data_IF_136942622557
#
_entry.id   IF_136942622557
#
_cell.length_a   1.000
_cell.length_b   1.000
_cell.length_c   1.000
_cell.angle_alpha   90.00
_cell.angle_beta   90.00
_cell.angle_gamma   90.00
#
_symmetry.space_group_name_H-M   'P 1'
#
loop_
_entity.id
_entity.type
_entity.pdbx_description
1 polymer ?
#
# COMPACT_ATOMS: atom_id res chain seq x y z
N UNK A 1 -32.62 -3.30 -10.08
CA UNK A 1 -31.95 -4.60 -9.14
C UNK A 1 -30.68 -5.49 -10.06
N UNK A 2 -30.45 -5.95 -10.99
CA UNK A 2 -29.07 -6.52 -11.70
C UNK A 2 -28.13 -5.23 -11.97
N UNK A 3 -28.61 -4.49 -12.24
CA UNK A 3 -27.93 -3.17 -13.35
C UNK A 3 -27.01 -2.48 -12.37
N UNK A 4 -27.64 -2.20 -10.98
CA UNK A 4 -26.86 -1.92 -10.04
C UNK A 4 -26.14 -2.35 -9.55
N UNK A 5 -25.81 -3.66 -9.17
CA UNK A 5 -25.07 -4.29 -8.31
C UNK A 5 -24.05 -4.84 -9.58
N UNK A 6 -24.19 -4.80 -11.01
CA UNK A 6 -23.30 -4.98 -11.95
C UNK A 6 -22.43 -3.31 -11.97
N UNK A 7 -23.01 -2.29 -12.01
CA UNK A 7 -22.07 -1.06 -11.77
C UNK A 7 -21.95 -1.37 -10.84
N UNK A 8 -21.92 -1.57 -9.57
CA UNK A 8 -20.92 -1.55 -8.28
C UNK A 8 -20.12 -2.57 -8.19
N UNK A 9 -20.16 -3.51 -8.83
CA UNK A 9 -19.31 -4.59 -9.13
C UNK A 9 -18.06 -3.78 -10.11
N UNK A 10 -18.55 -3.15 -10.95
CA UNK A 10 -17.55 -2.83 -11.87
C UNK A 10 -16.75 -2.05 -12.08
N UNK A 11 -17.61 -1.18 -10.81
CA UNK A 11 -16.26 0.10 -10.32
C UNK A 11 -14.99 -0.20 -9.14
N UNK A 12 -15.58 -1.72 -8.96
CA UNK A 12 -14.71 -1.95 -7.66
C UNK A 12 -13.21 -2.93 -8.48
N UNK A 13 -13.96 -3.67 -9.70
CA UNK A 13 -13.32 -4.90 -10.35
C UNK A 13 -12.52 -3.62 -11.01
N UNK A 14 -12.27 -3.16 -11.93
CA UNK A 14 -11.44 -2.04 -12.74
C UNK A 14 -10.43 -1.66 -12.24
N UNK A 15 -10.76 -0.83 -10.97
CA UNK A 15 -9.47 -0.54 -10.58
C UNK A 15 -8.14 -1.37 -10.23
N UNK A 16 -8.96 -2.59 -9.44
CA UNK A 16 -7.74 -4.07 -8.87
C UNK A 16 -7.35 -4.55 -9.85
N UNK A 17 -8.16 -4.56 -11.52
CA UNK A 17 -7.67 -4.94 -13.10
C UNK A 17 -6.41 -4.08 -13.36
N UNK A 18 -6.62 -2.60 -13.04
CA UNK A 18 -5.90 -2.07 -13.42
C UNK A 18 -4.40 -1.91 -12.70
N UNK A 19 -4.64 -1.61 -11.46
CA UNK A 19 -3.80 -1.97 -10.06
C UNK A 19 -3.18 -3.34 -10.18
N UNK A 20 -2.79 -4.66 -10.83
CA UNK A 20 -2.81 -6.04 -11.04
C UNK A 20 -1.71 -5.54 -12.43
N UNK A 21 -2.28 -5.09 -13.36
CA UNK A 21 -1.33 -4.69 -14.49
C UNK A 21 0.13 -3.69 -14.73
N UNK A 22 -0.76 -2.92 -13.88
CA UNK A 22 0.32 -2.08 -13.22
C UNK A 22 1.56 -2.30 -12.61
N UNK A 23 1.31 -3.12 -11.32
CA UNK A 23 1.90 -3.74 -10.33
C UNK A 23 3.00 -4.75 -11.13
N UNK A 24 2.24 -5.68 -12.35
CA UNK A 24 3.74 -6.76 -13.06
C UNK A 24 4.13 -5.83 -14.06
N UNK A 25 3.50 -4.51 -14.71
CA UNK A 25 4.38 -3.68 -15.48
C UNK A 25 5.53 -3.14 -15.36
N UNK A 26 5.52 -2.37 -13.67
CA UNK A 26 6.59 -1.88 -13.09
C UNK A 26 7.31 -2.94 -12.34
N UNK A 27 9.26 -2.20 -12.30
CA UNK A 27 9.90 -2.75 -12.19
C UNK A 27 10.24 -1.99 -10.88
N UNK A 28 9.84 -0.72 -10.32
CA UNK A 28 10.58 0.07 -9.54
C UNK A 28 9.57 -0.02 -8.10
N UNK A 29 10.71 0.03 -7.04
CA UNK A 29 10.23 0.55 -5.97
C UNK A 29 8.58 1.05 -5.69
N UNK A 30 8.15 1.48 -6.59
CA UNK A 30 6.55 2.32 -7.05
C UNK A 30 5.61 0.71 -6.72
N UNK A 31 6.25 -0.36 -7.50
CA UNK A 31 5.07 -1.26 -7.51
C UNK A 31 4.49 -1.73 -5.76
N UNK A 32 5.43 -1.36 -4.99
CA UNK A 32 4.59 -1.70 -3.45
C UNK A 32 4.24 -1.00 -3.02
N UNK A 33 3.83 0.54 -3.94
CA UNK A 33 2.91 1.67 -3.00
C UNK A 33 1.62 0.99 -3.50
N UNK A 34 1.20 0.29 -4.89
CA UNK A 34 0.17 -0.25 -5.14
C UNK A 34 -0.44 -1.41 -4.06
N UNK A 35 0.59 -2.04 -3.72
CA UNK A 35 0.78 -3.13 -2.83
C UNK A 35 -0.46 -2.79 -1.36
N UNK A 36 -0.65 -1.29 -1.28
CA UNK A 36 -1.21 -0.83 0.01
C UNK A 36 -3.12 -0.59 -0.52
N UNK A 37 -3.09 -0.11 -2.01
CA UNK A 37 -4.68 -0.09 -1.79
C UNK A 37 -4.93 -1.76 -2.44
N UNK A 38 -4.24 -2.51 -2.62
CA UNK A 38 -4.66 -3.87 -2.84
C UNK A 38 -5.03 -4.27 -1.54
N UNK A 39 -4.05 -4.08 -0.46
CA UNK A 39 -4.28 -5.15 0.38
C UNK A 39 -5.90 -4.75 1.49
N UNK A 40 -5.95 -3.40 0.82
CA UNK A 40 -7.22 -2.34 1.49
C UNK A 40 -8.89 -2.98 1.16
N UNK A 41 -8.65 -3.24 -0.52
CA UNK A 41 -9.40 -3.66 -1.04
C UNK A 41 -9.76 -5.36 -1.11
N UNK A 42 -8.77 -5.62 -0.33
CA UNK A 42 -8.64 -7.39 0.05
C UNK A 42 -9.94 -7.13 1.29
N UNK A 43 -9.39 -6.14 2.46
CA UNK A 43 -10.09 -5.88 3.61
C UNK A 43 -11.74 -5.55 3.39
N UNK A 44 -11.36 -4.47 2.48
CA UNK A 44 -12.98 -4.40 1.94
C UNK A 44 -13.99 -5.63 1.39
N UNK A 45 -13.71 -6.44 0.47
CA UNK A 45 -14.28 -7.49 0.07
C UNK A 45 -14.41 -8.59 0.93
N UNK A 46 -13.57 -8.48 1.99
CA UNK A 46 -14.04 -9.59 3.47
C UNK A 46 -14.94 -8.97 4.17
N UNK A 47 -15.09 -7.79 4.16
CA UNK A 47 -16.32 -6.92 5.20
C UNK A 47 -17.73 -7.32 4.49
N UNK A 48 -17.40 -7.10 2.88
CA UNK A 48 -18.36 -7.44 2.14
C UNK A 48 -19.10 -9.13 2.32
N UNK A 49 -17.95 -9.79 2.19
CA UNK A 49 -18.51 -11.17 2.78
C UNK A 49 -18.91 -11.52 3.40
N UNK A 50 -18.45 -10.64 4.91
CA UNK A 50 -19.65 -11.16 6.19
C UNK A 50 -20.79 -10.03 6.29
N UNK A 51 -20.72 -9.54 5.31
CA UNK A 51 -22.56 -9.25 5.65
C UNK A 51 -22.94 -9.79 4.71
N UNK A 52 -22.87 -10.41 3.42
CA UNK A 52 -23.96 -10.83 2.67
C UNK A 52 -24.07 -12.48 3.25
N UNK A 53 -22.92 -13.10 4.04
CA UNK A 53 -23.18 -14.51 4.21
C UNK A 53 -24.14 -14.34 5.32
N UNK A 54 -25.08 -13.38 5.76
CA UNK A 54 -25.80 -14.05 6.88
C UNK A 54 -25.78 -15.00 7.94
N UNK A 55 -23.94 -14.86 8.05
CA UNK A 55 -23.59 -16.47 8.30
C UNK A 55 -23.90 -16.38 10.39
N UNK A 56 -24.76 -17.78 10.10
CA UNK A 56 -25.27 -17.77 11.78
C UNK A 56 -24.12 -18.49 12.45
N UNK A 57 -24.05 -17.87 13.67
CA UNK A 57 -22.98 -17.80 14.65
C UNK A 57 -22.15 -18.61 14.47
N UNK A 58 -21.69 -19.69 14.43
CA UNK A 58 -21.30 -20.78 14.10
C UNK A 58 -20.24 -20.82 13.24
N UNK A 59 -20.59 -20.07 12.30
CA UNK A 59 -19.02 -19.50 11.04
C UNK A 59 -18.47 -18.24 11.09
N UNK A 60 -18.84 -17.15 11.67
CA UNK A 60 -18.33 -16.37 12.28
C UNK A 60 -17.38 -16.88 13.02
N UNK A 61 -17.13 -17.46 14.32
CA UNK A 61 -16.41 -18.20 14.91
C UNK A 61 -15.13 -18.64 13.88
N UNK A 62 -15.36 -19.34 12.89
CA UNK A 62 -13.97 -19.83 12.12
C UNK A 62 -13.58 -18.48 11.38
N UNK A 63 -14.01 -17.59 11.19
CA UNK A 63 -13.89 -16.06 10.05
C UNK A 63 -12.66 -15.40 11.10
N UNK A 64 -13.21 -15.35 12.28
CA UNK A 64 -12.79 -14.36 13.51
C UNK A 64 -11.22 -14.85 13.65
N UNK A 65 -10.45 -15.45 14.37
CA UNK A 65 -9.23 -16.31 14.01
C UNK A 65 -8.33 -15.67 12.97
N UNK A 66 -8.82 -15.93 11.56
CA UNK A 66 -8.38 -15.69 10.48
C UNK A 66 -7.92 -14.14 10.40
N UNK A 67 -9.33 -13.51 10.83
CA UNK A 67 -8.97 -12.11 10.69
C UNK A 67 -7.75 -11.47 11.61
N UNK A 68 -7.83 -11.99 12.77
CA UNK A 68 -6.62 -11.85 13.56
C UNK A 68 -5.14 -11.76 13.30
N UNK A 69 -5.06 -12.84 12.44
CA UNK A 69 -3.75 -12.79 11.78
C UNK A 69 -3.84 -12.60 10.53
N UNK A 70 -5.08 -11.72 9.57
CA UNK A 70 -4.68 -10.94 8.91
C UNK A 70 -4.43 -9.68 8.34
N UNK A 71 -5.33 -9.36 9.95
CA UNK A 71 -4.84 -7.92 9.88
C UNK A 71 -3.84 -7.22 10.36
N UNK A 72 -2.82 -8.01 11.42
CA UNK A 72 -1.56 -7.35 11.47
C UNK A 72 -0.23 -7.64 10.60
N UNK A 73 -1.05 -9.01 9.55
CA UNK A 73 0.28 -9.09 8.21
C UNK A 73 -0.57 -7.91 7.28
N UNK A 74 -1.41 -7.81 7.20
CA UNK A 74 -1.86 -6.73 6.15
C UNK A 74 -0.79 -5.28 6.58
N UNK A 75 -1.01 -4.96 8.25
CA UNK A 75 -0.37 -3.99 8.76
C UNK A 75 0.93 -3.76 8.77
N UNK A 76 1.62 -5.11 8.66
CA UNK A 76 3.09 -5.33 9.26
C UNK A 76 3.65 -4.58 7.51
N UNK A 77 3.06 -5.06 6.36
CA UNK A 77 3.03 -5.23 5.12
C UNK A 77 2.95 -3.58 4.79
N UNK A 78 1.98 -3.25 5.07
CA UNK A 78 1.91 -1.09 5.25
C UNK A 78 3.04 -0.82 6.08
N UNK A 79 3.32 -1.05 6.84
CA UNK A 79 4.52 -0.83 7.91
C UNK A 79 5.74 -0.79 6.91
N UNK A 80 6.34 -1.89 6.76
CA UNK A 80 7.33 -2.13 5.70
C UNK A 80 7.89 -1.24 4.45
N UNK A 81 6.61 -1.23 4.14
CA UNK A 81 6.36 -0.27 3.27
C UNK A 81 6.59 1.07 3.18
N UNK A 82 6.21 1.56 4.10
CA UNK A 82 6.66 3.09 4.70
C UNK A 82 7.86 3.16 5.55
N UNK A 83 8.71 2.52 5.55
CA UNK A 83 9.80 2.33 6.23
C UNK A 83 10.75 2.12 5.00
N UNK A 84 10.62 1.41 4.30
CA UNK A 84 11.30 1.80 2.73
C UNK A 84 11.67 2.90 1.89
N UNK A 85 10.01 3.34 1.87
CA UNK A 85 9.84 5.09 1.20
C UNK A 85 10.74 5.56 1.93
N UNK A 86 11.03 5.71 3.36
CA UNK A 86 11.57 7.04 4.05
C UNK A 86 12.89 6.77 4.12
N UNK A 87 13.71 5.45 4.08
CA UNK A 87 14.65 5.35 3.88
C UNK A 87 15.72 5.60 2.90
N UNK A 88 14.61 5.33 1.59
CA UNK A 88 15.64 6.05 0.36
C UNK A 88 15.55 7.37 0.32
N UNK A 89 14.55 7.93 0.89
CA UNK A 89 14.29 9.85 0.39
C UNK A 89 15.10 10.65 1.75
N UNK A 90 15.77 9.40 2.77
CA UNK A 90 16.61 10.36 3.97
C UNK A 90 18.04 9.87 3.11
N UNK A 91 18.06 9.20 2.55
CA UNK A 91 19.89 8.84 2.24
C UNK A 91 20.04 9.82 0.79
N UNK A 92 18.87 9.81 0.10
CA UNK A 92 19.14 10.93 -0.53
C UNK A 92 19.07 12.60 -0.47
N UNK A 93 18.39 12.85 0.39
CA UNK A 93 18.54 14.18 1.16
C UNK A 93 19.87 14.29 2.09
N UNK A 94 20.38 13.17 2.77
CA UNK A 94 21.64 13.10 3.15
C UNK A 94 22.73 14.16 2.05
N UNK A 95 22.99 12.85 1.54
CA UNK A 95 23.57 13.30 0.45
C UNK A 95 23.45 14.90 -0.62
N UNK A 96 22.49 15.07 -0.82
CA UNK A 96 22.57 16.34 -0.84
C UNK A 96 22.51 17.51 0.09
N UNK A 97 22.67 17.25 1.26
CA UNK A 97 22.86 18.18 2.06
C UNK A 97 24.53 17.92 2.38
N UNK A 98 25.49 17.08 2.06
CA UNK A 98 27.08 17.00 2.29
C UNK A 98 27.49 17.45 1.02
N UNK A 99 26.41 17.39 0.23
CA UNK A 99 27.29 18.58 -1.76
C UNK A 99 27.05 19.81 -0.86
N UNK A 100 25.65 20.17 -0.41
CA UNK A 100 25.58 21.41 -0.12
C UNK A 100 26.16 22.16 0.72
N UNK A 101 27.13 21.48 1.71
CA UNK A 101 28.19 21.47 2.79
C UNK A 101 29.58 21.96 1.85
N UNK A 102 29.70 20.67 0.92
CA UNK A 102 31.11 21.16 0.19
C UNK A 102 31.50 22.06 -0.64
N UNK A 103 29.82 22.51 -1.21
CA UNK A 103 29.77 24.17 -2.16
C UNK A 103 29.91 25.06 -1.09
N UNK A 104 29.31 24.94 0.39
CA UNK A 104 29.71 26.04 0.96
C UNK A 104 30.97 26.63 1.84
N UNK A 105 31.67 25.08 1.46
CA UNK A 105 33.14 25.22 2.01
C UNK A 105 33.54 25.69 0.53
N UNK A 106 33.57 25.90 -0.35
CA UNK A 106 34.28 26.23 -1.83
C UNK A 106 34.46 27.60 -2.02
N UNK A 107 33.19 27.48 -1.47
CA UNK A 107 32.92 29.33 -1.68
C UNK A 107 33.59 30.31 -0.60
N UNK A 108 33.24 29.34 0.67
CA UNK A 108 34.21 30.37 1.75
C UNK A 108 36.02 30.69 1.69
N UNK A 109 36.64 29.35 0.69
CA UNK A 109 37.37 29.34 0.40
C UNK A 109 37.70 30.38 -0.73
N UNK A 110 37.13 30.73 -1.66
CA UNK A 110 37.33 31.47 -2.42
C UNK A 110 37.24 33.10 -1.74
N UNK A 111 36.88 33.29 -0.67
CA UNK A 111 36.55 34.53 -0.57
C UNK A 111 37.49 35.05 0.85
N UNK A 112 38.90 33.69 0.91
CA UNK A 112 39.63 34.25 2.46
C UNK A 112 40.91 34.04 1.80
#
# INVERSE_FOLDING_TARGET
NLNQYAWFLTGKVIPVILLLIWFFTCKHWWHWIILVPLSMYIFQLFNILKQNLNADEVEIIYVIPIMMVLVPFVYLIRAKLFSQMRHDDLKSFEEELLHKRSFWQQIKDLFQ
#
